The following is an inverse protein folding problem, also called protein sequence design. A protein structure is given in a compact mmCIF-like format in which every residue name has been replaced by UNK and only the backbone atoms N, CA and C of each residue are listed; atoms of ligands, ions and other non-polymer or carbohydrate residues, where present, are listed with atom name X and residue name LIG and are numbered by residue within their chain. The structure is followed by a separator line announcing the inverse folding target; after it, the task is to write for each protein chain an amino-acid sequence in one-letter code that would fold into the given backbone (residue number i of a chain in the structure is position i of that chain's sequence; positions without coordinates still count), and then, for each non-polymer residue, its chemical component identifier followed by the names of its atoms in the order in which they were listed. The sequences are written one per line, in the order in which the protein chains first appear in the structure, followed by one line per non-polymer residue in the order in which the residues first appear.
data_IF_377517416157
#
_entry.id   IF_377517416157
#
_cell.length_a   1.000
_cell.length_b   1.000
_cell.length_c   1.000
_cell.angle_alpha   90.00
_cell.angle_beta   90.00
_cell.angle_gamma   90.00
#
_symmetry.space_group_name_H-M   'P 1'
#
loop_
_entity.id
_entity.type
_entity.pdbx_description
1 polymer ?
#
# COMPACT_ATOMS: atom_id res chain seq x y z
N UNK A 1 1.39 20.73 1.44
CA UNK A 1 1.67 19.49 0.57
C UNK A 1 2.69 19.02 0.24
N UNK A 2 3.88 19.82 -0.10
CA UNK A 2 5.21 19.22 -0.59
C UNK A 2 5.91 18.40 0.99
N UNK A 3 6.07 18.37 1.82
CA UNK A 3 6.08 17.69 2.72
C UNK A 3 5.23 16.18 2.89
N UNK A 4 4.15 16.42 3.01
CA UNK A 4 3.68 15.22 2.71
C UNK A 4 3.72 14.19 1.66
N UNK A 5 3.99 14.98 0.44
CA UNK A 5 3.96 14.08 -0.99
C UNK A 5 5.54 13.88 -0.77
N UNK A 6 6.52 13.96 0.11
CA UNK A 6 7.47 13.95 0.26
C UNK A 6 7.28 12.60 0.94
N UNK A 7 7.14 12.26 2.04
CA UNK A 7 6.77 11.25 3.20
C UNK A 7 6.37 9.73 2.36
N UNK A 8 5.27 10.46 1.62
CA UNK A 8 4.40 9.04 0.99
C UNK A 8 5.53 8.41 -0.07
N UNK A 9 6.14 9.24 -0.57
CA UNK A 9 7.15 8.93 -1.98
C UNK A 9 7.64 7.78 -1.12
N UNK A 10 8.62 8.48 -0.43
CA UNK A 10 9.46 7.68 0.33
C UNK A 10 9.03 6.68 1.21
N UNK A 11 8.33 6.50 1.42
CA UNK A 11 7.40 5.23 2.18
C UNK A 11 6.74 4.39 1.22
N UNK A 12 6.31 4.87 0.25
CA UNK A 12 6.09 3.79 -0.92
C UNK A 12 7.48 3.21 -1.57
N UNK A 13 8.54 3.85 -1.42
CA UNK A 13 9.74 3.53 -2.52
C UNK A 13 10.31 2.35 -0.98
N UNK A 14 10.63 2.73 0.16
CA UNK A 14 11.11 1.78 1.25
C UNK A 14 10.23 0.59 1.46
N UNK A 15 8.54 0.41 0.99
CA UNK A 15 8.17 -0.68 1.46
C UNK A 15 7.68 -1.47 0.16
N UNK A 16 7.70 -0.97 -1.55
CA UNK A 16 8.34 -1.32 -2.31
C UNK A 16 9.37 -2.47 -2.43
N UNK A 17 10.68 -1.58 -2.14
CA UNK A 17 11.56 -2.44 -2.23
C UNK A 17 11.69 -3.46 -0.89
N UNK A 18 11.36 -3.27 0.32
CA UNK A 18 11.30 -4.38 2.00
C UNK A 18 10.85 -5.19 0.94
N UNK A 19 9.50 -5.07 0.50
CA UNK A 19 8.47 -6.87 -0.37
C UNK A 19 9.35 -7.07 -0.99
N UNK A 20 9.86 -6.44 -2.11
CA UNK A 20 10.63 -7.32 -2.93
C UNK A 20 12.12 -7.94 -2.32
N UNK A 21 12.98 -7.10 -1.55
CA UNK A 21 14.05 -8.01 -1.33
C UNK A 21 13.37 -9.22 -0.26
N UNK A 22 12.49 -9.43 0.37
CA UNK A 22 11.87 -10.23 1.58
C UNK A 22 11.69 -11.73 0.42
N UNK A 23 11.23 -11.49 -0.97
CA UNK A 23 10.74 -12.56 -1.86
C UNK A 23 11.88 -12.45 -2.88
N UNK A 24 13.80 -12.90 -2.30
CA UNK A 24 14.36 -12.85 -3.48
C UNK A 24 14.58 -14.04 -4.61
N UNK A 25 14.31 -13.16 -5.78
CA UNK A 25 14.59 -14.27 -7.24
C UNK A 25 15.32 -15.32 -7.59
N UNK A 26 16.49 -14.92 -6.64
CA UNK A 26 18.19 -15.97 -6.59
C UNK A 26 17.40 -17.55 -5.53
N UNK A 27 16.28 -16.79 -4.75
CA UNK A 27 15.87 -17.87 -3.92
C UNK A 27 15.14 -18.95 -4.15
N UNK A 28 14.16 -18.94 -5.34
CA UNK A 28 12.97 -19.07 -6.22
C UNK A 28 13.71 -19.95 -7.69
N UNK A 29 14.48 -19.08 -7.91
CA UNK A 29 15.49 -19.79 -9.11
C UNK A 29 15.86 -21.11 -8.29
N UNK A 30 16.60 -21.04 -7.01
CA UNK A 30 17.80 -22.09 -6.57
C UNK A 30 16.14 -22.83 -5.89
N UNK A 31 15.57 -22.79 -5.76
CA UNK A 31 14.16 -23.93 -5.30
C UNK A 31 13.82 -24.70 -6.72
N UNK A 32 13.29 -24.01 -7.64
CA UNK A 32 13.38 -24.28 -9.17
C UNK A 32 14.13 -25.09 -9.67
N UNK A 33 15.01 -24.69 -9.65
CA UNK A 33 16.33 -25.83 -10.09
C UNK A 33 16.62 -26.88 -9.54
N UNK A 34 16.51 -26.94 -7.89
CA UNK A 34 16.65 -27.98 -7.53
C UNK A 34 15.06 -29.29 -7.23
N UNK A 35 13.94 -28.21 -7.65
CA UNK A 35 13.17 -29.05 -7.88
C UNK A 35 13.17 -30.28 -9.10
N UNK A 36 13.77 -29.37 -9.84
CA UNK A 36 14.06 -29.95 -11.46
C UNK A 36 15.16 -30.72 -11.35
N UNK A 37 16.05 -30.65 -10.65
CA UNK A 37 17.37 -31.70 -10.81
C UNK A 37 16.69 -32.80 -10.35
N UNK A 38 15.92 -32.98 -8.99
CA UNK A 38 15.42 -33.94 -8.12
C UNK A 38 14.17 -34.55 -9.62
N UNK A 39 13.46 -34.04 -9.70
CA UNK A 39 12.56 -34.37 -10.81
C UNK A 39 13.67 -35.63 -12.53
N UNK A 40 14.81 -34.74 -12.68
CA UNK A 40 15.49 -35.50 -13.64
C UNK A 40 15.94 -36.31 -13.21
N UNK A 41 16.39 -36.10 -11.72
CA UNK A 41 17.09 -37.36 -11.08
C UNK A 41 16.44 -38.80 -10.73
N UNK A 42 14.69 -38.63 -10.62
CA UNK A 42 13.96 -39.49 -10.56
C UNK A 42 13.83 -40.26 -11.99
N UNK A 43 13.38 -39.62 -13.04
CA UNK A 43 13.43 -39.53 -14.42
C UNK A 43 14.47 -40.44 -15.14
N UNK A 44 15.38 -40.45 -14.73
CA UNK A 44 16.88 -40.79 -15.51
C UNK A 44 16.77 -42.45 -14.30
N UNK A 45 16.60 -42.60 -13.29
CA UNK A 45 16.60 -43.92 -12.67
C UNK A 45 15.73 -44.56 -13.46
N UNK A 46 14.41 -43.79 -13.22
CA UNK A 46 13.15 -44.78 -13.91
C UNK A 46 13.69 -45.17 -15.37
N UNK A 47 14.03 -44.28 -16.17
CA UNK A 47 14.59 -44.90 -17.20
C UNK A 47 15.67 -45.68 -17.85
N UNK A 48 16.71 -45.83 -16.68
CA UNK A 48 17.85 -46.57 -16.62
C UNK A 48 16.67 -48.39 -16.35
N UNK A 49 16.40 -48.02 -15.20
CA UNK A 49 15.47 -49.62 -14.92
C UNK A 49 14.55 -49.82 -16.04
N UNK A 50 14.37 -48.77 -16.73
CA UNK A 50 13.12 -49.22 -18.06
C UNK A 50 14.36 -49.97 -19.11
N UNK A 51 14.91 -49.34 -19.15
CA UNK A 51 16.25 -50.03 -20.17
C UNK A 51 16.80 -51.31 -19.85
N UNK A 52 17.26 -51.66 -18.62
CA UNK A 52 17.55 -52.62 -18.18
C UNK A 52 16.68 -53.65 -17.95
N UNK A 53 15.15 -53.08 -17.27
CA UNK A 53 14.19 -53.79 -18.07
C UNK A 53 13.80 -54.91 -19.47
N UNK A 54 13.68 -53.75 -20.07
CA UNK A 54 14.14 -54.40 -21.51
C UNK A 54 15.06 -55.20 -22.33
N UNK A 55 16.19 -54.79 -21.98
CA UNK A 55 17.18 -55.39 -22.18
C UNK A 55 17.28 -57.26 -21.69
N UNK A 56 16.87 -57.35 -20.22
CA UNK A 56 16.82 -58.68 -19.85
C UNK A 56 15.67 -58.93 -19.39
N UNK A 57 14.31 -59.23 -20.37
CA UNK A 57 12.95 -59.23 -20.24
C UNK A 57 13.37 -60.17 -22.02
N UNK A 58 14.54 -59.55 -22.79
CA UNK A 58 14.77 -60.22 -24.62
C UNK A 58 16.24 -61.18 -23.93
N UNK A 59 16.48 -61.27 -22.75
CA UNK A 59 17.52 -62.47 -22.68
C UNK A 59 16.43 -63.64 -21.60
N UNK A 60 15.19 -63.77 -20.98
CA UNK A 60 14.00 -64.59 -20.55
C UNK A 60 13.20 -65.15 -21.51
N UNK A 61 13.42 -64.45 -23.06
CA UNK A 61 12.77 -64.63 -23.98
C UNK A 61 12.87 -66.48 -24.15
N UNK A 62 14.04 -67.22 -24.21
CA UNK A 62 14.36 -68.62 -24.17
C UNK A 62 14.14 -69.15 -23.19
N UNK A 63 14.08 -68.91 -22.25
CA UNK A 63 13.97 -69.54 -20.64
C UNK A 63 12.41 -69.95 -20.51
N UNK A 64 12.45 -71.33 -20.00
CA UNK A 64 11.15 -72.16 -19.92
C UNK A 64 10.67 -71.52 -18.44
N UNK A 65 9.33 -71.95 -18.49
CA UNK A 65 8.63 -71.69 -16.66
C UNK A 65 9.68 -72.19 -15.83
N UNK A 66 9.58 -73.37 -15.73
CA UNK A 66 10.17 -74.27 -14.64
C UNK A 66 12.23 -73.88 -14.45
N UNK A 67 12.68 -72.89 -15.50
CA UNK A 67 13.82 -72.27 -15.27
C UNK A 67 13.81 -70.78 -14.78
N UNK A 68 12.74 -69.97 -14.81
CA UNK A 68 12.44 -69.11 -15.01
C UNK A 68 12.88 -68.55 -13.96
N UNK A 69 12.54 -69.09 -12.55
CA UNK A 69 13.01 -68.91 -11.01
C UNK A 69 14.27 -68.61 -10.64
N UNK A 70 15.01 -69.27 -11.58
CA UNK A 70 16.89 -69.70 -11.08
C UNK A 70 17.63 -68.01 -12.25
N UNK A 71 16.45 -68.46 -13.32
CA UNK A 71 17.34 -67.14 -14.17
C UNK A 71 16.57 -65.90 -13.46
N UNK A 72 15.69 -65.57 -12.99
CA UNK A 72 15.39 -64.36 -12.20
C UNK A 72 16.35 -63.84 -10.86
N UNK A 73 16.84 -64.95 -10.39
CA UNK A 73 17.79 -64.91 -9.06
C UNK A 73 19.01 -64.04 -9.47
N UNK A 74 19.33 -65.15 -10.95
CA UNK A 74 20.73 -64.54 -11.39
C UNK A 74 20.50 -63.13 -11.64
N UNK A 75 19.67 -62.86 -12.63
CA UNK A 75 19.56 -61.24 -12.66
C UNK A 75 19.34 -60.17 -11.75
N UNK A 76 18.67 -60.65 -10.55
CA UNK A 76 18.64 -59.72 -9.07
C UNK A 76 19.93 -59.68 -8.63
N UNK A 77 20.56 -60.25 -8.88
CA UNK A 77 22.11 -60.51 -8.20
C UNK A 77 22.87 -59.47 -9.53
N UNK A 78 22.56 -59.45 -10.93
CA UNK A 78 23.58 -58.73 -11.78
C UNK A 78 22.71 -57.41 -11.80
N UNK A 79 21.96 -57.10 -11.32
CA UNK A 79 21.06 -55.84 -11.94
C UNK A 79 20.91 -55.04 -10.44
N UNK A 80 21.60 -55.79 -8.94
CA UNK A 80 21.14 -54.86 -8.25
C UNK A 80 19.61 -54.57 -7.34
N UNK A 81 18.92 -55.06 -7.73
CA UNK A 81 17.36 -55.29 -7.32
C UNK A 81 16.56 -55.72 -6.69
N UNK A 82 15.69 -55.20 -5.73
CA UNK A 82 15.32 -55.48 -4.80
C UNK A 82 14.29 -57.13 -5.26
N UNK A 83 13.74 -56.76 -6.17
CA UNK A 83 12.97 -58.06 -6.99
C UNK A 83 12.51 -58.56 -8.01
N UNK A 84 12.13 -59.51 -8.95
CA UNK A 84 12.24 -60.03 -9.75
C UNK A 84 10.73 -60.60 -9.96
N UNK A 85 9.78 -60.04 -10.94
CA UNK A 85 8.85 -61.40 -10.92
C UNK A 85 8.39 -61.61 -12.24
N UNK A 86 8.28 -62.28 -12.91
CA UNK A 86 7.60 -63.09 -14.61
C UNK A 86 6.04 -63.33 -14.12
N UNK A 87 5.41 -62.58 -14.78
CA UNK A 87 3.68 -62.82 -15.00
C UNK A 87 3.52 -63.00 -16.45
N UNK A 88 1.87 -64.01 -16.40
CA UNK A 88 1.79 -64.24 -17.89
C UNK A 88 0.74 -63.14 -18.37
N UNK A 89 -0.05 -62.97 -19.50
CA UNK A 89 -0.32 -62.33 -19.79
C UNK A 89 -2.06 -62.17 -18.90
N UNK A 90 -2.18 -63.39 -18.70
CA UNK A 90 -3.90 -63.51 -18.10
C UNK A 90 -3.35 -62.75 -16.35
N UNK A 91 -2.24 -62.16 -15.88
CA UNK A 91 -1.60 -61.61 -14.60
C UNK A 91 -1.41 -62.96 -13.52
N UNK A 92 -1.12 -63.66 -14.25
CA UNK A 92 -0.30 -64.74 -13.25
C UNK A 92 0.78 -64.93 -12.59
N UNK A 93 1.29 -64.86 -11.45
CA UNK A 93 2.75 -64.88 -11.48
C UNK A 93 3.34 -66.62 -11.37
N UNK A 94 4.27 -66.38 -12.68
CA UNK A 94 4.84 -67.76 -13.34
C UNK A 94 6.21 -67.66 -12.21
N UNK A 95 7.07 -67.16 -12.20
CA UNK A 95 8.45 -66.96 -11.27
C UNK A 95 8.73 -65.69 -10.19
N UNK A 96 9.21 -65.93 -9.17
CA UNK A 96 9.56 -64.58 -8.57
C UNK A 96 11.12 -64.97 -7.59
N UNK A 97 11.51 -63.67 -7.96
CA UNK A 97 12.94 -63.49 -7.40
C UNK A 97 12.94 -62.56 -6.31
N UNK A 98 13.66 -62.74 -5.44
CA UNK A 98 13.58 -61.60 -3.97
C UNK A 98 12.76 -61.37 -2.94
N UNK A 99 11.95 -60.54 -2.42
CA UNK A 99 11.13 -60.10 -1.13
C UNK A 99 9.92 -60.99 -1.61
N UNK A 100 9.28 -60.56 -3.01
CA UNK A 100 7.91 -61.08 -2.96
C UNK A 100 7.82 -62.66 -3.13
N UNK A 101 9.20 -63.64 -3.02
CA UNK A 101 8.76 -64.81 -2.68
C UNK A 101 8.01 -64.80 -1.11
N UNK A 102 7.95 -64.55 -0.45
CA UNK A 102 7.48 -64.41 1.09
C UNK A 102 6.19 -63.94 1.26
N UNK A 103 5.49 -63.38 0.16
CA UNK A 103 4.47 -62.15 -0.04
C UNK A 103 3.23 -63.47 -0.46
N UNK A 104 2.07 -63.14 0.43
CA UNK A 104 1.26 -64.41 0.14
C UNK A 104 0.41 -63.85 -1.29
N UNK A 105 0.78 -62.51 -1.29
CA UNK A 105 -0.12 -61.47 -2.63
C UNK A 105 0.67 -61.16 -3.45
N UNK A 106 1.19 -61.19 -3.84
CA UNK A 106 2.59 -59.94 -4.69
C UNK A 106 1.28 -58.99 -5.59
N UNK A 107 2.04 -57.86 -5.79
CA UNK A 107 1.31 -56.83 -6.37
C UNK A 107 1.22 -57.08 -8.13
N UNK A 108 -0.04 -57.17 -8.22
CA UNK A 108 -0.13 -57.82 -9.55
C UNK A 108 -0.18 -56.51 -10.76
N UNK A 109 0.47 -56.14 -11.68
CA UNK A 109 0.37 -55.24 -12.13
C UNK A 109 -0.99 -54.88 -13.12
N UNK A 110 -1.37 -53.52 -13.27
CA UNK A 110 -2.33 -53.21 -13.68
C UNK A 110 -2.89 -53.46 -14.92
N UNK A 111 -3.99 -53.37 -15.37
CA UNK A 111 -3.97 -53.87 -17.05
C UNK A 111 -3.66 -52.84 -17.85
N UNK A 112 -4.04 -51.38 -17.27
CA UNK A 112 -3.21 -50.01 -18.05
C UNK A 112 -2.01 -50.42 -17.84
N UNK A 113 -0.82 -50.40 -17.12
CA UNK A 113 0.53 -50.68 -16.76
C UNK A 113 1.14 -52.05 -18.19
N UNK A 114 0.46 -53.15 -18.57
CA UNK A 114 0.59 -54.35 -19.33
C UNK A 114 0.11 -53.90 -20.98
N UNK A 115 -0.99 -52.86 -20.74
CA UNK A 115 -0.87 -52.54 -22.53
C UNK A 115 0.09 -51.45 -22.30
N UNK A 116 0.72 -50.33 -22.14
CA UNK A 116 1.49 -49.55 -22.17
C UNK A 116 2.47 -50.41 -22.47
N UNK A 117 3.24 -51.41 -21.50
CA UNK A 117 4.20 -52.07 -21.72
C UNK A 117 4.55 -52.72 -23.18
N UNK A 118 3.57 -53.00 -23.42
CA UNK A 118 2.96 -53.81 -24.87
C UNK A 118 3.64 -52.65 -25.80
N UNK A 119 2.85 -51.56 -25.64
CA UNK A 119 3.26 -50.07 -26.78
C UNK A 119 5.04 -49.96 -26.99
N UNK A 120 4.95 -49.87 -25.72
CA UNK A 120 6.73 -49.09 -25.37
C UNK A 120 7.79 -50.03 -25.29
N UNK A 121 7.10 -51.38 -25.19
CA UNK A 121 8.28 -52.82 -24.98
C UNK A 121 8.74 -52.33 -23.80
N UNK A 122 8.55 -51.41 -22.30
CA UNK A 122 9.11 -51.12 -21.43
C UNK A 122 8.48 -49.89 -20.78
N UNK A 123 7.83 -50.12 -19.82
CA UNK A 123 7.25 -48.62 -18.92
C UNK A 123 7.92 -48.97 -17.49
N UNK A 124 8.21 -47.34 -16.88
CA UNK A 124 8.49 -47.41 -15.60
C UNK A 124 7.23 -46.30 -14.81
N UNK A 125 7.27 -46.74 -13.45
CA UNK A 125 6.13 -46.32 -12.66
C UNK A 125 6.89 -45.96 -11.60
N UNK A 126 7.15 -44.54 -10.51
CA UNK A 126 7.42 -44.23 -9.03
C UNK A 126 5.87 -45.01 -8.80
N UNK A 127 6.33 -45.28 -7.44
CA UNK A 127 4.88 -45.63 -6.58
C UNK A 127 5.57 -45.21 -5.31
N UNK A 128 4.08 -44.81 -4.23
CA UNK A 128 5.03 -44.04 -2.76
C UNK A 128 5.34 -43.01 -3.24
N UNK A 129 5.04 -42.15 -3.89
CA UNK A 129 5.58 -40.78 -3.72
C UNK A 129 4.54 -40.07 -3.52
N UNK A 130 2.74 -40.11 -3.77
CA UNK A 130 2.10 -39.31 -2.76
C UNK A 130 1.30 -39.97 -1.82
N UNK A 131 2.17 -40.45 -1.20
CA UNK A 131 1.07 -41.72 0.20
C UNK A 131 1.57 -40.82 1.07
N UNK A 132 2.24 -39.90 1.81
CA UNK A 132 2.74 -39.34 3.12
C UNK A 132 4.05 -38.88 3.09
N UNK A 133 4.10 -37.60 1.95
CA UNK A 133 5.66 -36.75 2.72
C UNK A 133 6.68 -37.82 3.26
N UNK A 134 7.08 -36.78 3.85
CA UNK A 134 8.73 -36.72 4.18
C UNK A 134 9.08 -38.36 4.99
N UNK A 135 7.65 -38.64 5.53
CA UNK A 135 7.82 -39.88 6.46
C UNK A 135 7.86 -41.52 5.50
N UNK A 136 6.94 -41.33 3.84
CA UNK A 136 6.97 -42.02 3.53
C UNK A 136 7.96 -42.21 2.66
N UNK A 137 9.48 -41.43 3.03
CA UNK A 137 10.39 -41.65 1.70
C UNK A 137 11.14 -42.99 1.51
N UNK A 138 10.85 -43.75 2.58
CA UNK A 138 11.32 -45.26 2.84
C UNK A 138 10.71 -46.42 1.85
N UNK A 139 9.70 -46.19 1.63
CA UNK A 139 8.57 -47.20 0.61
C UNK A 139 8.32 -46.33 -0.49
N UNK A 140 9.19 -45.48 -1.04
CA UNK A 140 9.08 -45.22 -2.57
C UNK A 140 10.01 -45.80 -2.99
N UNK A 141 9.49 -46.76 -4.44
CA UNK A 141 10.07 -47.17 -5.44
C UNK A 141 9.63 -47.23 -6.51
N UNK A 142 10.63 -47.80 -7.75
CA UNK A 142 10.16 -47.58 -8.96
C UNK A 142 9.90 -49.02 -9.46
N UNK A 143 8.74 -49.25 -10.33
CA UNK A 143 8.26 -50.64 -10.63
C UNK A 143 8.28 -50.61 -12.18
N UNK A 144 9.32 -51.24 -12.78
CA UNK A 144 9.27 -51.68 -14.07
C UNK A 144 8.68 -52.76 -14.77
N UNK A 145 7.59 -52.44 -15.64
CA UNK A 145 7.24 -53.40 -15.92
C UNK A 145 7.76 -53.94 -17.91
N UNK A 146 8.33 -54.87 -18.22
CA UNK A 146 9.05 -55.01 -19.49
C UNK A 146 8.38 -56.22 -19.81
N UNK A 147 8.11 -56.19 -21.54
CA UNK A 147 7.44 -57.32 -22.51
C UNK A 147 8.79 -58.66 -22.50
N UNK A 148 8.26 -59.65 -22.41
CA UNK A 148 9.03 -60.51 -22.55
C UNK A 148 8.64 -61.31 -24.02
N UNK A 149 9.41 -60.84 -25.21
CA UNK A 149 8.74 -61.80 -26.27
C UNK A 149 8.87 -63.04 -25.96
N UNK A 150 7.53 -63.69 -26.95
CA UNK A 150 7.65 -65.26 -27.33
C UNK A 150 8.97 -65.60 -27.90
N UNK A 151 9.32 -66.69 -27.11
CA UNK A 151 10.85 -67.22 -28.09
C UNK A 151 10.12 -68.02 -29.20
N UNK A 152 10.72 -67.66 -30.58
CA UNK A 152 10.41 -68.62 -31.80
C UNK A 152 9.69 -68.84 -32.42
N UNK A 153 9.51 -70.25 -32.37
CA UNK A 153 8.57 -70.95 -33.67
C UNK A 153 7.93 -71.54 -33.20
N UNK A 154 7.19 -71.20 -31.56
CA UNK A 154 6.25 -71.81 -30.80
C UNK A 154 4.91 -70.71 -30.78
N UNK A 155 4.79 -70.97 -32.11
CA UNK A 155 2.91 -69.97 -32.26
C UNK A 155 1.74 -69.86 -31.10
N UNK A 156 1.98 -70.78 -29.71
CA UNK A 156 1.27 -70.62 -29.36
C UNK A 156 2.20 -70.10 -27.50
N UNK A 157 3.12 -69.82 -28.07
CA UNK A 157 3.40 -69.19 -26.37
C UNK A 157 3.55 -67.80 -26.19
N UNK A 158 2.49 -67.42 -25.05
CA UNK A 158 2.23 -66.28 -24.97
C UNK A 158 3.32 -65.19 -24.26
N UNK A 159 3.37 -63.98 -24.64
CA UNK A 159 3.80 -62.85 -23.87
C UNK A 159 4.07 -62.82 -22.58
N UNK A 160 5.24 -62.17 -21.94
CA UNK A 160 5.37 -62.63 -20.42
C UNK A 160 5.45 -61.41 -20.19
N UNK A 161 5.64 -61.02 -18.85
CA UNK A 161 5.96 -59.60 -18.60
C UNK A 161 6.79 -59.85 -17.12
N UNK A 162 8.35 -59.23 -17.77
CA UNK A 162 8.94 -59.21 -16.25
C UNK A 162 8.78 -57.82 -15.74
N UNK A 163 8.37 -58.28 -14.57
CA UNK A 163 8.35 -56.56 -13.55
C UNK A 163 9.67 -56.88 -12.68
N UNK A 164 10.40 -55.35 -12.46
CA UNK A 164 11.20 -54.88 -11.83
C UNK A 164 10.54 -54.43 -11.16
N UNK A 165 11.17 -54.36 -9.46
CA UNK A 165 11.00 -53.41 -8.38
C UNK A 165 12.52 -53.08 -7.70
N UNK A 166 12.87 -51.66 -7.80
CA UNK A 166 13.72 -51.37 -7.34
C UNK A 166 13.35 -50.62 -6.10
N UNK A 167 14.05 -50.53 -4.83
CA UNK A 167 13.87 -49.33 -3.76
C UNK A 167 14.35 -47.92 -4.27
N UNK A 168 14.04 -46.61 -4.09
CA UNK A 168 15.10 -45.43 -4.28
C UNK A 168 15.64 -45.13 -2.96
N UNK A 169 16.87 -44.89 -3.20
CA UNK A 169 17.77 -44.16 -1.99
C UNK A 169 17.06 -43.36 -1.32
N UNK A 170 16.78 -43.42 0.09
CA UNK A 170 15.93 -42.82 0.63
C UNK A 170 16.37 -41.41 0.75
N UNK A 171 17.64 -41.42 1.11
CA UNK A 171 18.01 -39.62 1.01
C UNK A 171 17.32 -39.02 -0.20
N UNK A 172 17.99 -39.65 -1.30
CA UNK A 172 17.44 -39.40 -2.74
C UNK A 172 15.43 -38.86 -2.62
N UNK A 173 15.00 -39.27 -2.41
CA UNK A 173 13.76 -39.50 -1.92
C UNK A 173 13.49 -37.76 -1.11
N UNK A 174 13.72 -38.43 0.21
CA UNK A 174 13.97 -37.41 0.94
C UNK A 174 14.25 -35.73 0.88
N UNK A 175 15.23 -35.65 -0.36
CA UNK A 175 15.76 -34.44 -0.39
C UNK A 175 14.86 -33.56 -1.99
N UNK A 176 14.25 -34.29 -2.49
CA UNK A 176 13.51 -34.61 -3.42
C UNK A 176 11.82 -33.98 -2.88
N UNK A 177 11.73 -34.43 -1.89
CA UNK A 177 10.39 -34.46 -0.96
C UNK A 177 10.35 -33.29 -0.15
N UNK A 178 11.39 -32.99 0.44
CA UNK A 178 11.69 -31.56 1.13
C UNK A 178 12.14 -30.54 0.30
N UNK A 179 12.68 -30.39 -1.09
CA UNK A 179 12.68 -29.29 -1.98
C UNK A 179 11.03 -28.90 -2.49
N UNK A 180 10.62 -30.14 -2.54
CA UNK A 180 9.02 -29.59 -3.24
C UNK A 180 8.22 -28.75 -1.78
N UNK A 181 8.14 -29.27 -0.72
CA UNK A 181 7.35 -28.88 0.54
C UNK A 181 8.27 -27.40 0.51
N UNK A 182 9.29 -27.35 0.54
CA UNK A 182 9.99 -25.74 0.83
C UNK A 182 9.36 -24.58 -0.48
N UNK A 183 9.35 -25.42 -1.63
CA UNK A 183 8.61 -24.35 -2.69
C UNK A 183 7.39 -24.34 -2.94
N UNK A 184 6.41 -25.21 -2.42
CA UNK A 184 4.66 -24.95 -2.28
C UNK A 184 4.49 -23.83 -1.28
N UNK A 185 5.40 -24.05 -0.06
CA UNK A 185 5.44 -22.89 1.26
C UNK A 185 6.04 -21.34 0.45
N UNK A 186 6.76 -21.87 0.09
CA UNK A 186 7.31 -20.25 -0.48
C UNK A 186 5.97 -19.83 -1.56
N UNK A 187 5.68 -20.81 -2.33
CA UNK A 187 4.41 -20.19 -3.55
C UNK A 187 3.16 -19.80 -2.40
N UNK A 188 3.10 -20.48 -1.28
CA UNK A 188 1.99 -19.94 -0.71
C UNK A 188 2.14 -18.20 -0.28
N UNK A 189 3.20 -18.46 0.52
CA UNK A 189 3.37 -17.14 0.24
C UNK A 189 4.04 -15.90 -0.77
N UNK A 190 4.23 -16.66 -1.39
CA UNK A 190 4.13 -15.23 -2.46
C UNK A 190 3.09 -15.32 -2.90
N UNK A 191 2.02 -16.02 -3.13
CA UNK A 191 0.50 -15.42 -3.58
C UNK A 191 0.15 -14.07 -2.30
N UNK A 192 0.53 -14.46 -1.26
CA UNK A 192 0.32 -13.50 -0.29
C UNK A 192 0.73 -11.95 -0.31
N UNK A 193 1.85 -12.03 -1.62
CA UNK A 193 2.55 -10.99 -1.52
C UNK A 193 1.68 -9.24 -2.45
N UNK A 194 1.20 -10.12 -3.31
CA UNK A 194 0.18 -9.05 -3.83
C UNK A 194 -1.15 -8.52 -3.08
N UNK A 195 -1.55 -8.80 -2.15
CA UNK A 195 -2.31 -8.85 -1.53
C UNK A 195 -1.80 -8.12 -0.06
N UNK A 196 -0.82 -8.29 0.31
CA UNK A 196 -0.10 -7.53 1.20
C UNK A 196 0.77 -5.71 0.71
N UNK A 197 1.04 -5.68 -0.87
CA UNK A 197 0.77 -4.85 -1.32
C UNK A 197 0.38 -3.77 -1.25
N UNK A 198 -1.55 -4.58 -1.97
CA UNK A 198 -2.19 -3.87 -2.14
C UNK A 198 -3.14 -3.29 -0.99
N UNK A 199 -2.79 -4.08 -0.11
CA UNK A 199 -3.28 -3.36 1.72
C UNK A 199 -2.05 -1.90 1.80
N UNK A 200 -0.97 -2.49 1.61
CA UNK A 200 -0.08 -1.33 2.27
C UNK A 200 0.13 -0.05 1.44
N UNK A 201 -0.19 -0.09 0.06
CA UNK A 201 -0.51 0.82 -0.70
C UNK A 201 -1.60 1.72 -0.29
N UNK A 202 -2.95 0.95 0.03
CA UNK A 202 -4.15 1.22 0.00
C UNK A 202 -4.45 2.01 1.16
N UNK A 203 -3.70 1.95 2.37
CA UNK A 203 -3.45 2.24 3.42
C UNK A 203 -2.63 3.63 3.47
N UNK A 204 -1.50 3.33 2.84
CA UNK A 204 -0.65 4.65 2.62
C UNK A 204 -1.37 5.79 2.16
N UNK A 205 -2.28 5.57 0.52
CA UNK A 205 -3.06 6.41 -0.18
C UNK A 205 -4.37 6.86 0.35
N UNK A 206 -4.67 5.87 1.53
CA UNK A 206 -5.87 6.85 2.38
C UNK A 206 -5.78 7.23 3.58
N UNK A 207 -4.32 7.42 4.05
CA UNK A 207 -3.46 8.09 5.47
C UNK A 207 -3.31 9.35 4.24
N UNK A 208 -2.65 9.36 3.57
CA UNK A 208 -1.92 11.05 2.72
C UNK A 208 -3.63 11.49 1.95
N UNK A 209 -4.57 11.12 2.03
CA UNK A 209 -5.93 11.74 1.08
C UNK A 209 -6.48 12.06 2.88
N UNK A 210 -6.63 11.33 4.05
CA UNK A 210 -7.06 11.81 5.16
C UNK A 210 -5.86 12.92 5.70
N UNK A 211 -5.16 12.85 5.45
CA UNK A 211 -3.71 14.21 6.12
C UNK A 211 -4.06 15.34 5.32
N UNK A 212 -4.54 15.32 4.04
CA UNK A 212 -5.36 16.35 2.67
C UNK A 212 -5.76 17.16 3.40
N UNK A 213 -7.04 16.03 3.66
CA UNK A 213 -8.40 16.75 3.92
C UNK A 213 -8.63 17.79 5.11
N UNK A 214 -7.84 16.48 6.43
CA UNK A 214 -7.53 16.83 7.45
C UNK A 214 -6.95 18.61 7.71
N UNK A 215 -5.94 18.18 6.46
CA UNK A 215 -5.10 19.66 6.46
C UNK A 215 -5.92 21.01 6.15
N UNK A 216 -6.64 20.68 5.21
CA UNK A 216 -7.61 22.12 4.23
C UNK A 216 -8.77 22.16 5.48
N UNK A 217 -9.38 21.33 6.08
CA UNK A 217 -10.48 21.39 6.84
C UNK A 217 -10.17 22.45 8.16
N UNK A 218 -8.46 21.87 8.68
CA UNK A 218 -8.13 22.82 9.83
C UNK A 218 -7.34 24.50 9.39
N UNK A 219 -7.12 23.97 7.64
CA UNK A 219 -7.19 25.53 7.26
C UNK A 219 -8.11 26.33 7.13
N UNK A 220 -9.51 25.82 6.90
CA UNK A 220 -10.71 26.47 6.73
C UNK A 220 -10.86 26.90 8.31
N UNK A 221 -11.09 25.88 9.02
CA UNK A 221 -11.49 26.42 10.38
C UNK A 221 -10.95 28.08 10.99
N UNK A 222 -9.22 27.77 11.04
CA UNK A 222 -8.36 28.87 11.39
C UNK A 222 -8.60 29.99 10.66
N UNK A 223 -8.94 29.75 9.10
CA UNK A 223 -9.25 30.57 8.36
C UNK A 223 -10.66 31.86 8.99
N UNK A 224 -11.80 31.18 8.98
CA UNK A 224 -12.93 31.32 9.64
C UNK A 224 -12.81 31.79 11.08
N UNK A 225 -11.98 31.20 12.34
CA UNK A 225 -12.03 31.27 13.20
C UNK A 225 -10.96 32.98 13.66
N UNK A 226 -10.11 32.49 12.86
CA UNK A 226 -8.61 34.04 13.61
C UNK A 226 -8.74 34.82 12.42
N UNK A 227 -8.02 34.47 11.21
CA UNK A 227 -8.05 35.41 9.82
C UNK A 227 -9.44 36.58 9.83
N UNK A 228 -10.49 36.08 9.55
CA UNK A 228 -11.38 36.67 9.24
C UNK A 228 -11.98 38.00 10.00
N UNK A 229 -11.83 37.85 11.75
CA UNK A 229 -11.92 38.69 12.45
C UNK A 229 -10.86 39.46 12.61
N UNK A 230 -9.20 39.27 12.21
CA UNK A 230 -8.03 40.01 11.93
C UNK A 230 -8.44 40.95 11.06
N UNK A 231 -9.21 40.67 9.55
CA UNK A 231 -8.85 41.67 8.64
C UNK A 231 -10.23 42.36 8.44
N UNK A 232 -11.32 41.86 9.60
CA UNK A 232 -12.11 42.84 10.47
C UNK A 232 -11.72 43.91 10.77
N UNK A 233 -10.99 43.40 11.86
CA UNK A 233 -10.71 44.38 12.61
C UNK A 233 -9.53 45.39 12.12
N UNK A 234 -8.75 45.22 11.35
CA UNK A 234 -7.86 46.06 10.44
C UNK A 234 -8.55 47.03 8.94
N UNK A 235 -9.77 46.46 8.65
CA UNK A 235 -10.60 47.28 7.84
C UNK A 235 -11.23 48.53 8.87
N UNK A 236 -12.03 47.87 9.90
CA UNK A 236 -12.00 49.12 10.85
C UNK A 236 -11.43 50.02 11.22
N UNK A 237 -10.23 49.69 11.53
CA UNK A 237 -9.04 50.72 12.28
C UNK A 237 -8.98 51.49 10.75
N UNK A 238 -8.51 51.38 9.43
CA UNK A 238 -9.04 52.13 8.65
C UNK A 238 -9.50 52.80 8.11
N UNK A 239 -10.59 52.16 8.02
CA UNK A 239 -12.32 53.40 8.36
C UNK A 239 -11.92 54.35 9.18
N UNK A 240 -11.69 54.34 10.64
CA UNK A 240 -11.60 55.19 11.69
C UNK A 240 -10.43 56.32 11.46
N UNK A 241 -9.52 55.69 10.98
CA UNK A 241 -8.23 56.28 10.53
C UNK A 241 -9.00 57.48 9.22
N UNK A 242 -9.65 57.10 8.13
CA UNK A 242 -10.40 57.82 7.39
C UNK A 242 -11.45 59.07 7.28
N UNK A 243 -12.14 58.84 9.17
CA UNK A 243 -12.66 59.57 9.85
C UNK A 243 -14.07 59.42 9.60
N UNK A 244 -14.23 57.78 9.57
CA UNK A 244 -15.84 57.07 9.25
C UNK A 244 -15.49 56.57 11.14
N UNK A 245 -16.71 57.39 11.79
CA UNK A 245 -16.56 56.73 13.01
C UNK A 245 -17.72 56.40 13.39
N UNK A 246 -18.83 55.56 12.49
CA UNK A 246 -19.87 54.52 12.56
C UNK A 246 -19.59 53.13 12.79
N UNK A 247 -20.82 53.07 14.25
CA UNK A 247 -20.08 52.05 14.82
C UNK A 247 -20.78 50.81 14.10
N UNK A 248 -19.69 49.71 14.03
CA UNK A 248 -20.13 48.17 13.08
C UNK A 248 -20.51 47.10 14.51
N UNK A 249 -21.32 46.49 14.14
CA UNK A 249 -21.73 45.26 14.21
C UNK A 249 -20.60 44.70 15.01
N UNK A 250 -20.75 44.41 16.20
CA UNK A 250 -19.88 43.51 17.06
C UNK A 250 -20.09 42.07 17.07
N UNK A 251 -18.87 41.45 16.22
CA UNK A 251 -18.96 40.01 15.85
C UNK A 251 -19.18 38.80 17.40
N UNK A 252 -20.05 38.25 16.84
CA UNK A 252 -20.45 37.35 18.09
C UNK A 252 -19.58 36.25 18.19
N UNK A 253 -18.67 36.52 18.60
CA UNK A 253 -18.00 35.41 18.80
C UNK A 253 -17.60 34.62 20.16
N UNK A 254 -17.34 33.61 21.18
CA UNK A 254 -16.62 33.67 22.17
C UNK A 254 -15.67 33.33 22.57
N UNK A 255 -14.33 33.67 21.86
CA UNK A 255 -13.55 33.54 21.97
C UNK A 255 -12.41 34.90 22.33
N UNK A 256 -11.38 35.09 22.63
CA UNK A 256 -10.43 36.28 23.18
C UNK A 256 -10.39 37.21 22.42
N UNK A 257 -10.29 37.13 20.72
CA UNK A 257 -10.88 37.94 19.87
C UNK A 257 -12.08 38.72 19.67
N UNK A 258 -12.97 38.21 20.38
CA UNK A 258 -14.61 38.85 20.61
C UNK A 258 -14.12 40.24 21.86
N UNK A 259 -13.46 39.59 22.61
CA UNK A 259 -12.77 40.88 23.75
C UNK A 259 -12.23 42.20 22.61
N UNK A 260 -11.26 41.81 21.91
CA UNK A 260 -10.46 43.12 21.12
C UNK A 260 -11.80 43.80 20.35
N UNK A 261 -12.59 42.87 20.00
CA UNK A 261 -13.83 43.66 18.84
C UNK A 261 -14.33 44.68 19.92
N UNK A 262 -14.68 44.20 20.76
CA UNK A 262 -15.91 44.53 21.73
C UNK A 262 -14.97 45.89 22.19
N UNK A 263 -13.58 45.90 22.78
CA UNK A 263 -13.06 47.48 23.27
C UNK A 263 -12.47 48.23 21.88
N UNK A 264 -12.13 47.92 21.01
CA UNK A 264 -12.90 48.42 19.37
C UNK A 264 -13.57 48.82 19.30
N UNK A 265 -14.86 48.58 19.48
CA UNK A 265 -16.33 49.28 19.08
C UNK A 265 -16.16 50.06 20.08
N UNK A 266 -16.07 50.32 21.47
CA UNK A 266 -16.14 51.35 22.91
C UNK A 266 -15.13 52.00 22.34
N UNK A 267 -13.75 51.85 22.04
CA UNK A 267 -13.16 52.95 21.46
C UNK A 267 -13.61 53.79 20.64
N UNK A 268 -14.47 53.11 19.21
CA UNK A 268 -14.67 53.94 18.10
C UNK A 268 -15.76 55.03 19.01
N UNK A 269 -17.21 54.45 19.54
CA UNK A 269 -17.92 54.98 20.11
C UNK A 269 -17.31 56.64 20.72
N UNK A 270 -16.37 56.19 21.55
CA UNK A 270 -15.60 57.40 22.81
C UNK A 270 -15.68 58.39 21.79
N UNK A 271 -14.53 57.74 20.49
CA UNK A 271 -14.30 59.04 19.79
C UNK A 271 -15.25 59.47 18.71
N UNK A 272 -16.19 59.12 18.56
CA UNK A 272 -17.83 59.41 17.82
C UNK A 272 -18.27 61.03 18.82
N UNK A 273 -18.44 60.17 19.69
CA UNK A 273 -19.13 61.11 21.59
C UNK A 273 -18.01 62.28 21.46
N UNK A 274 -17.01 62.44 21.35
CA UNK A 274 -15.66 63.16 21.51
C UNK A 274 -15.96 64.58 20.54
N UNK A 275 -16.06 63.84 19.09
CA UNK A 275 -15.98 64.56 17.97
C UNK A 275 -17.43 65.57 17.92
N UNK A 276 -18.67 64.40 18.28
CA UNK A 276 -20.18 65.02 18.66
C UNK A 276 -19.95 66.27 19.23
N UNK A 277 -19.28 65.91 21.00
CA UNK A 277 -19.34 67.38 21.62
C UNK A 277 -18.05 68.47 21.39
N UNK A 278 -17.10 67.99 20.43
CA UNK A 278 -16.21 69.25 19.89
C UNK A 278 -17.21 69.71 18.86
N UNK A 279 -17.88 69.67 17.81
CA UNK A 279 -18.51 70.20 17.26
C UNK A 279 -19.95 70.84 17.56
N UNK A 280 -20.20 70.46 19.02
CA UNK A 280 -21.00 71.08 19.47
C UNK A 280 -20.73 72.21 20.33
N UNK A 281 -19.66 72.05 20.78
CA UNK A 281 -19.25 73.56 21.17
C UNK A 281 -18.54 74.25 20.46
N UNK A 282 -17.81 74.32 19.20
CA UNK A 282 -17.55 75.05 17.87
C UNK A 282 -18.68 75.79 17.70
N UNK A 283 -20.31 75.27 17.48
CA UNK A 283 -21.54 75.58 17.30
C UNK A 283 -22.03 77.04 18.00
N UNK A 284 -21.52 76.01 19.73
CA UNK A 284 -21.67 76.78 20.78
C UNK A 284 -20.77 78.13 20.78
N UNK A 285 -19.79 78.29 20.54
CA UNK A 285 -19.14 79.62 20.08
C UNK A 285 -19.27 80.22 19.10
N UNK A 286 -19.60 79.86 18.19
CA UNK A 286 -19.87 80.60 17.01
C UNK A 286 -21.53 81.34 17.47
N UNK A 287 -22.00 80.59 17.94
CA UNK A 287 -23.47 81.43 17.71
C UNK A 287 -23.23 82.44 19.12
N UNK A 288 -22.97 82.40 20.01
CA UNK A 288 -22.38 83.35 20.73
C UNK A 288 -21.45 84.12 20.59
N UNK A 289 -20.49 83.65 19.46
CA UNK A 289 -19.89 85.39 19.37
C UNK A 289 -20.73 85.71 17.95
N UNK A 290 -21.83 85.31 17.32
CA UNK A 290 -22.67 86.28 16.70
C UNK A 290 -23.73 86.63 17.17
N UNK A 291 -24.19 85.98 18.51
CA UNK A 291 -24.96 86.79 18.89
C UNK A 291 -24.60 88.06 19.65
N UNK A 292 -22.67 88.11 20.04
CA UNK A 292 -22.00 89.22 20.51
C UNK A 292 -22.31 89.80 19.90
N UNK A 293 -22.26 90.26 18.34
CA UNK A 293 -21.82 90.67 16.98
C UNK A 293 -23.25 91.79 16.83
N UNK A 294 -24.33 90.50 16.95
CA UNK A 294 -25.58 91.90 16.77
C UNK A 294 -25.86 92.17 17.73
N UNK A 295 -25.58 92.47 19.10
CA UNK A 295 -25.60 93.17 20.12
C UNK A 295 -24.58 94.11 19.75
N UNK A 296 -23.61 94.07 19.66
CA UNK A 296 -22.70 95.57 19.35
C UNK A 296 -23.09 96.06 17.70
N UNK A 297 -23.78 95.31 16.85
CA UNK A 297 -24.34 96.21 15.81
C UNK A 297 -25.04 97.16 16.29
N UNK A 298 -26.28 96.32 17.25
CA UNK A 298 -27.42 97.21 17.49
C UNK A 298 -27.53 98.10 18.71
N UNK A 299 -26.04 98.39 19.17
CA UNK A 299 -26.01 99.45 20.03
C UNK A 299 -26.35 101.02 19.53
N UNK A 300 -26.75 101.35 20.31
CA UNK A 300 -26.90 103.02 20.17
C UNK A 300 -25.77 104.05 20.57
N UNK A 301 -25.05 103.60 21.42
CA UNK A 301 -23.78 104.07 21.92
C UNK A 301 -22.56 103.42 21.11
N UNK A 302 -22.14 104.55 20.86
CA UNK A 302 -20.64 104.21 20.32
C UNK A 302 -19.25 103.27 20.54
N UNK A 303 -18.96 102.31 20.52
CA UNK A 303 -17.98 101.16 21.16
C UNK A 303 -17.26 100.68 20.31
N UNK A 304 -16.02 101.67 20.76
CA UNK A 304 -14.42 101.41 20.42
C UNK A 304 -13.41 100.72 21.19
N UNK A 305 -13.14 99.61 20.75
CA UNK A 305 -12.35 98.89 21.49
C UNK A 305 -10.36 99.11 20.79
N UNK A 306 -9.55 99.39 21.86
CA UNK A 306 -7.96 100.09 21.36
C UNK A 306 -7.34 98.64 21.75
N UNK A 307 -5.83 98.43 21.03
CA UNK A 307 -4.68 97.91 21.38
C UNK A 307 -4.19 98.92 22.49
N UNK A 308 -3.08 97.78 22.93
CA UNK A 308 -2.31 98.72 24.10
C UNK A 308 -1.35 99.82 23.81
N UNK A 309 -1.07 100.15 22.38
CA UNK A 309 -0.85 100.96 21.62
C UNK A 309 -1.97 102.12 21.24
N UNK A 310 -2.74 101.92 21.35
CA UNK A 310 -3.82 103.19 21.12
C UNK A 310 -4.78 102.90 19.65
N UNK A 311 -4.23 101.78 18.55
CA UNK A 311 -4.84 101.88 17.74
C UNK A 311 -5.66 100.92 18.02
N UNK A 312 -7.51 101.14 16.70
CA UNK A 312 -8.57 100.12 16.95
C UNK A 312 -8.66 99.16 16.41
N UNK A 313 -8.47 98.42 17.45
CA UNK A 313 -8.91 97.12 16.79
C UNK A 313 -10.27 96.43 16.27
N UNK A 314 -11.80 96.94 16.89
CA UNK A 314 -12.75 97.14 16.38
C UNK A 314 -13.15 98.01 16.92
N UNK A 315 -14.52 98.23 15.95
CA UNK A 315 -15.67 99.57 16.15
C UNK A 315 -17.02 99.21 15.66
N UNK A 316 -18.50 99.47 16.85
CA UNK A 316 -19.18 99.62 16.38
C UNK A 316 -19.99 99.99 15.18
N UNK A 317 -21.03 100.25 14.88
CA UNK A 317 -22.04 101.23 13.81
C UNK A 317 -22.60 102.54 14.43
N UNK A 318 -22.59 102.14 15.39
CA UNK A 318 -22.85 103.32 16.31
C UNK A 318 -21.67 104.65 16.81
N UNK A 319 -20.25 103.54 17.03
CA UNK A 319 -19.55 104.82 16.72
C UNK A 319 -19.37 105.56 15.76
N UNK A 320 -18.83 104.81 14.65
CA UNK A 320 -19.52 105.51 13.19
C UNK A 320 -20.15 106.71 13.26
N UNK A 321 -21.59 106.18 13.66
CA UNK A 321 -22.67 107.63 13.27
C UNK A 321 -22.58 108.11 14.16
N UNK A 322 -21.92 108.17 16.02
CA UNK A 322 -21.68 109.23 16.41
C UNK A 322 -20.74 110.00 15.97
N UNK A 323 -19.49 109.59 15.66
CA UNK A 323 -18.37 110.66 15.33
C UNK A 323 -18.15 110.95 13.84
N UNK A 324 -18.70 110.34 12.60
CA UNK A 324 -19.21 110.77 11.76
C UNK A 324 -17.90 110.31 10.70
N UNK A 325 -17.28 109.24 11.32
CA UNK A 325 -16.22 108.82 10.45
C UNK A 325 -16.48 107.65 10.15
N UNK A 326 -15.77 106.83 8.92
CA UNK A 326 -16.14 105.26 8.57
C UNK A 326 -14.86 105.13 9.17
N UNK A 327 -14.81 104.22 10.90
CA UNK A 327 -13.37 104.25 11.25
C UNK A 327 -12.96 102.72 11.05
N UNK A 328 -13.99 102.28 10.28
CA UNK A 328 -13.66 101.13 9.22
C UNK A 328 -12.02 101.30 8.19
N UNK A 329 -11.63 102.23 8.10
CA UNK A 329 -11.09 102.60 7.24
C UNK A 329 -9.90 103.28 7.94
N UNK A 330 -9.84 103.39 8.73
CA UNK A 330 -8.47 103.77 9.57
C UNK A 330 -7.23 102.83 10.29
N UNK A 331 -7.66 101.46 10.11
CA UNK A 331 -6.61 100.66 9.81
C UNK A 331 -5.51 100.63 8.65
N UNK A 332 -5.46 101.72 8.35
CA UNK A 332 -4.21 101.76 7.26
C UNK A 332 -3.51 102.63 8.10
N UNK A 333 -2.23 102.59 8.87
CA UNK A 333 -0.50 103.41 8.98
C UNK A 333 -0.04 102.47 9.82
#
# INVERSE_FOLDING_TARGET
FAPGLLIYFVSYQFVSRSIESWFDVRVEAALESGLSLGRLSLEALSNDLSNKGRVNAQQLAGTSNTGAALALERMRSQLDVDDLQLWSVSGQLLASAGDSRFQLSPRRPSAQQMREARSQQAVSVIEGLDEGGVAAASHVRVVTLAVVPASGFDLLAEARFLQITQRLPESLVRNALQVQEVYREYQERALGREGLRGVYIGTLTLSLFLAVFGAILLAVLLGNQLVRPLLWLADGVREVAGGNLTPRDVMKSKDELSGLTRSFASMTQQLADARATVEASIRQVSEARANLQTILDNLTSGVVVLDPQGRIVTSNPGATRILRVPLSLIHIS
#
